data_IF_778062750796
#
_entry.id   IF_778062750796
#
_cell.length_a   1.000
_cell.length_b   1.000
_cell.length_c   1.000
_cell.angle_alpha   90.00
_cell.angle_beta   90.00
_cell.angle_gamma   90.00
#
_symmetry.space_group_name_H-M   'P 1'
#
loop_
_entity.id
_entity.type
_entity.pdbx_description
1 polymer ?
#
# COMPACT_ATOMS: atom_id res chain seq x y z
N UNK A 1 -38.90 -11.66 -34.29
CA UNK A 1 -37.85 -11.12 -34.14
C UNK A 1 -37.45 -10.68 -32.90
N UNK A 2 -38.13 -10.12 -32.09
CA UNK A 2 -37.76 -9.57 -30.71
C UNK A 2 -37.25 -10.73 -29.76
N UNK A 3 -37.83 -12.39 -29.71
CA UNK A 3 -36.80 -13.24 -29.34
C UNK A 3 -35.23 -13.76 -29.86
N UNK A 4 -35.06 -13.46 -31.10
CA UNK A 4 -33.68 -13.18 -31.25
C UNK A 4 -32.74 -12.28 -30.81
N UNK A 5 -33.42 -11.01 -30.65
CA UNK A 5 -32.38 -10.21 -29.99
C UNK A 5 -31.86 -10.35 -28.56
N UNK A 6 -33.12 -10.74 -27.66
CA UNK A 6 -32.75 -11.31 -26.38
C UNK A 6 -31.64 -12.51 -26.25
N UNK A 7 -31.78 -12.87 -26.96
CA UNK A 7 -30.61 -13.98 -27.01
C UNK A 7 -28.57 -13.33 -27.32
N UNK A 8 -29.35 -12.29 -28.11
CA UNK A 8 -27.75 -11.67 -28.39
C UNK A 8 -27.79 -10.32 -27.63
N UNK A 9 -28.43 -10.55 -26.36
CA UNK A 9 -27.94 -9.40 -25.14
C UNK A 9 -27.07 -10.36 -24.39
N UNK A 10 -26.65 -8.78 -23.46
CA UNK A 10 -25.00 -9.88 -22.83
C UNK A 10 -25.95 -10.65 -21.67
N UNK A 11 -27.04 -10.29 -21.13
CA UNK A 11 -27.67 -11.32 -20.24
C UNK A 11 -28.04 -12.45 -20.81
N UNK A 12 -28.72 -12.89 -21.94
CA UNK A 12 -29.15 -14.20 -22.35
C UNK A 12 -27.43 -14.86 -22.68
N UNK A 13 -26.58 -13.81 -23.03
CA UNK A 13 -25.27 -14.95 -22.94
C UNK A 13 -24.65 -15.36 -22.05
N UNK A 14 -24.84 -14.50 -20.82
CA UNK A 14 -24.31 -14.94 -20.05
C UNK A 14 -25.46 -16.25 -19.04
N UNK A 15 -26.81 -15.99 -19.32
CA UNK A 15 -27.61 -16.70 -18.90
C UNK A 15 -27.63 -18.58 -19.70
N UNK A 16 -27.16 -18.39 -20.85
CA UNK A 16 -27.34 -19.69 -21.18
C UNK A 16 -25.32 -20.46 -21.05
N UNK A 17 -24.80 -19.88 -20.15
CA UNK A 17 -23.44 -20.47 -19.81
C UNK A 17 -23.10 -21.29 -19.21
N UNK A 18 -22.40 -22.30 -18.89
CA UNK A 18 -22.69 -23.28 -18.09
C UNK A 18 -22.21 -22.89 -16.58
N UNK A 19 -22.71 -23.55 -15.20
CA UNK A 19 -22.52 -22.83 -13.92
C UNK A 19 -21.00 -22.52 -13.23
N UNK A 20 -20.45 -23.71 -14.01
CA UNK A 20 -18.76 -23.14 -14.00
C UNK A 20 -18.10 -22.03 -14.77
N UNK A 21 -18.85 -21.45 -15.58
CA UNK A 21 -18.05 -20.40 -16.72
C UNK A 21 -18.85 -19.32 -15.52
N UNK A 22 -20.19 -18.89 -15.27
CA UNK A 22 -20.83 -18.24 -14.33
C UNK A 22 -20.08 -17.38 -13.06
N UNK A 23 -19.57 -18.91 -12.43
CA UNK A 23 -18.87 -18.50 -10.93
C UNK A 23 -17.36 -18.27 -11.50
N UNK A 24 -16.34 -18.26 -12.59
CA UNK A 24 -15.57 -17.88 -12.96
C UNK A 24 -15.68 -16.07 -13.34
N UNK A 25 -16.79 -15.86 -14.06
CA UNK A 25 -17.28 -14.18 -14.14
C UNK A 25 -17.31 -13.45 -13.14
N UNK A 26 -17.72 -14.20 -11.91
CA UNK A 26 -18.39 -13.65 -10.56
C UNK A 26 -17.11 -13.99 -9.76
N UNK A 27 -15.91 -14.88 -9.99
CA UNK A 27 -14.88 -14.28 -9.21
C UNK A 27 -14.43 -13.22 -10.00
N UNK A 28 -13.82 -13.19 -11.38
CA UNK A 28 -13.25 -12.04 -11.58
C UNK A 28 -13.80 -10.80 -11.50
N UNK A 29 -15.09 -10.92 -11.51
CA UNK A 29 -15.66 -9.10 -11.16
C UNK A 29 -15.47 -9.02 -9.72
N UNK A 30 -15.52 -9.42 -8.78
CA UNK A 30 -15.34 -9.71 -7.28
C UNK A 30 -13.94 -9.23 -7.14
N UNK A 31 -12.99 -9.82 -7.54
CA UNK A 31 -11.43 -9.38 -7.79
C UNK A 31 -11.34 -8.01 -7.95
N UNK A 32 -12.27 -7.95 -9.48
CA UNK A 32 -11.70 -6.49 -9.97
C UNK A 32 -12.73 -5.38 -8.89
N UNK A 33 -13.37 -5.53 -8.62
CA UNK A 33 -14.20 -4.17 -7.43
C UNK A 33 -12.83 -4.56 -6.08
N UNK A 34 -12.40 -5.72 -5.52
CA UNK A 34 -11.45 -5.58 -4.57
C UNK A 34 -10.60 -4.94 -5.01
N UNK A 35 -9.83 -4.98 -6.22
CA UNK A 35 -8.62 -4.27 -6.43
C UNK A 35 -8.74 -2.80 -6.67
N UNK A 36 -10.36 -2.48 -7.24
CA UNK A 36 -10.24 -0.83 -7.32
C UNK A 36 -10.62 -0.51 -5.77
N UNK A 37 -11.10 -1.13 -4.94
CA UNK A 37 -11.50 -0.92 -3.92
C UNK A 37 -9.75 -0.52 -3.22
N UNK A 38 -9.18 -1.52 -3.06
CA UNK A 38 -7.49 -1.45 -2.49
C UNK A 38 -6.68 -0.61 -3.27
N UNK A 39 -6.65 -0.17 -4.56
CA UNK A 39 -6.17 1.26 -5.46
C UNK A 39 -6.65 2.43 -4.72
N UNK A 40 -7.65 2.92 -4.61
CA UNK A 40 -8.18 3.85 -4.46
C UNK A 40 -7.93 4.26 -2.85
N UNK A 41 -7.97 3.16 -1.80
CA UNK A 41 -7.51 3.43 -0.06
C UNK A 41 -5.78 3.17 -0.56
N UNK A 42 -5.28 2.93 -0.87
CA UNK A 42 -3.87 2.89 -1.10
C UNK A 42 -3.23 4.40 -1.94
N UNK A 43 -3.97 4.78 -2.89
CA UNK A 43 -3.35 6.01 -2.81
C UNK A 43 -3.91 7.16 -2.04
N UNK A 44 -5.48 7.10 -1.78
CA UNK A 44 -5.08 8.17 -0.57
C UNK A 44 -4.05 7.82 0.68
N UNK A 45 -3.90 6.60 0.92
CA UNK A 45 -3.05 6.69 1.95
C UNK A 45 -1.61 6.84 1.71
N UNK A 46 -0.62 7.01 0.69
CA UNK A 46 0.55 7.75 0.22
C UNK A 46 0.14 8.85 -0.22
N UNK A 47 -1.00 9.55 -0.43
CA UNK A 47 -1.57 11.03 -0.47
C UNK A 47 -1.34 11.70 0.90
N UNK A 48 -1.46 11.25 1.68
CA UNK A 48 -2.08 11.51 3.06
C UNK A 48 -0.28 11.63 3.42
N UNK A 49 0.17 10.09 3.12
CA UNK A 49 1.97 10.48 3.68
C UNK A 49 2.99 11.38 2.92
N UNK A 50 2.67 11.49 1.63
CA UNK A 50 3.48 12.98 1.05
C UNK A 50 3.09 14.01 1.60
N UNK A 51 1.66 14.57 1.85
CA UNK A 51 1.73 15.84 2.21
C UNK A 51 2.39 15.92 3.71
N UNK A 52 2.12 14.95 4.93
CA UNK A 52 2.56 14.69 6.33
C UNK A 52 4.43 14.96 5.73
N UNK A 53 4.72 14.54 5.19
CA UNK A 53 5.85 14.39 4.43
C UNK A 53 6.74 15.99 4.49
N UNK A 54 6.17 16.71 3.34
CA UNK A 54 6.29 17.87 3.01
C UNK A 54 6.08 18.87 4.14
N UNK A 55 5.04 18.71 5.02
CA UNK A 55 4.99 19.64 6.09
C UNK A 55 5.97 19.46 7.02
N UNK A 56 6.43 18.10 7.14
CA UNK A 56 7.46 18.30 7.77
C UNK A 56 8.85 18.68 7.29
N UNK A 57 9.06 18.79 5.94
CA UNK A 57 10.06 18.73 5.61
C UNK A 57 10.57 20.52 5.43
N UNK A 58 9.11 21.01 5.59
CA UNK A 58 8.88 22.46 5.79
C UNK A 58 9.69 22.88 7.06
N UNK A 59 8.75 22.53 8.10
CA UNK A 59 9.22 22.86 9.40
C UNK A 59 10.51 22.59 9.76
N UNK A 60 11.05 21.06 8.97
CA UNK A 60 12.65 21.12 9.83
C UNK A 60 13.63 22.10 8.85
N UNK A 61 13.21 22.18 7.32
CA UNK A 61 14.12 23.82 6.91
C UNK A 61 13.92 25.28 7.63
N UNK A 62 12.91 25.13 8.16
CA UNK A 62 12.91 26.71 9.44
C UNK A 62 13.25 26.72 10.57
N UNK A 63 13.20 25.24 11.31
CA UNK A 63 13.45 25.02 12.89
C UNK A 63 14.88 25.12 12.97
N UNK A 64 15.31 25.48 13.73
CA UNK A 64 17.04 25.49 14.40
C UNK A 64 17.15 24.26 15.06
N UNK A 65 15.92 24.08 15.67
CA UNK A 65 16.29 22.78 17.23
C UNK A 65 15.98 21.74 16.59
N UNK A 66 15.87 20.60 16.95
CA UNK A 66 15.15 19.63 16.87
C UNK A 66 14.45 18.23 18.15
N UNK A 67 14.68 19.44 19.10
CA UNK A 67 13.96 19.03 20.22
C UNK A 67 12.42 19.19 20.36
N UNK A 68 11.68 20.62 19.69
CA UNK A 68 10.74 20.87 19.71
C UNK A 68 9.57 19.99 17.98
N UNK A 69 10.60 19.57 17.45
CA UNK A 69 10.04 18.66 16.48
C UNK A 69 10.27 17.57 17.10
N UNK A 70 10.44 16.84 17.87
CA UNK A 70 10.43 15.64 18.37
C UNK A 70 8.91 15.00 19.34
N UNK A 71 9.43 16.95 20.25
CA UNK A 71 7.63 16.59 20.50
C UNK A 71 6.49 16.45 20.15
N UNK A 72 6.44 17.25 19.15
CA UNK A 72 5.02 17.32 18.53
C UNK A 72 4.82 15.83 17.62
N UNK A 73 6.24 15.33 17.01
CA UNK A 73 6.58 13.71 16.37
C UNK A 73 6.26 12.80 17.32
N UNK A 74 5.94 12.89 18.85
CA UNK A 74 5.79 11.94 19.64
C UNK A 74 4.53 12.46 20.37
N UNK A 75 3.71 13.29 20.14
CA UNK A 75 2.31 13.66 20.39
C UNK A 75 1.48 12.13 20.24
N UNK A 76 0.48 12.08 20.76
CA UNK A 76 -0.81 11.03 20.32
C UNK A 76 -1.76 11.87 19.01
N UNK A 77 -1.48 13.11 18.64
CA UNK A 77 -2.57 13.71 17.95
C UNK A 77 -1.60 14.18 16.39
N UNK A 78 -0.39 13.55 16.50
CA UNK A 78 0.61 13.41 15.21
C UNK A 78 0.21 11.90 14.60
N UNK A 79 -0.26 11.91 13.63
CA UNK A 79 -1.08 10.83 12.62
C UNK A 79 -0.05 9.97 12.78
N UNK A 80 -0.06 8.58 12.97
CA UNK A 80 0.71 7.71 12.90
C UNK A 80 1.38 6.71 11.44
N UNK A 81 0.86 7.79 10.50
CA UNK A 81 1.30 7.16 9.39
C UNK A 81 1.76 8.68 8.76
N UNK A 82 3.41 8.34 8.67
CA UNK A 82 4.03 10.14 8.14
C UNK A 82 5.44 9.27 8.59
N UNK A 83 6.43 10.48 8.10
CA UNK A 83 7.60 10.43 8.75
C UNK A 83 8.40 10.58 10.13
N UNK A 84 6.92 10.76 10.91
CA UNK A 84 7.22 10.63 12.25
C UNK A 84 7.84 9.61 12.58
N UNK A 85 7.66 8.45 12.70
CA UNK A 85 8.31 7.24 13.05
C UNK A 85 9.55 7.40 12.95
N UNK A 86 10.08 7.50 11.56
CA UNK A 86 11.37 7.75 11.15
C UNK A 86 11.84 8.78 11.65
N UNK A 87 11.52 10.00 12.21
CA UNK A 87 12.16 10.61 12.91
C UNK A 87 12.62 10.49 14.28
N UNK A 88 11.42 10.30 15.25
CA UNK A 88 11.29 9.57 16.64
C UNK A 88 12.63 8.37 16.80
N UNK A 89 12.38 7.26 15.40
CA UNK A 89 13.91 6.76 15.71
C UNK A 89 14.75 7.19 15.67
N UNK A 90 15.11 8.08 14.42
CA UNK A 90 16.71 8.31 14.31
C UNK A 90 17.13 9.53 15.57
N UNK A 91 15.83 10.40 15.86
CA UNK A 91 16.21 11.16 17.19
C UNK A 91 16.48 10.26 18.77
N UNK A 92 15.59 9.49 18.56
CA UNK A 92 16.19 8.33 19.94
C UNK A 92 17.31 7.93 20.13
N UNK A 93 18.03 7.53 19.01
CA UNK A 93 19.53 6.55 18.36
C UNK A 93 20.26 7.99 18.97
N UNK A 94 20.10 8.67 18.39
CA UNK A 94 20.77 10.04 18.59
C UNK A 94 21.13 10.70 20.40
N UNK A 95 19.82 10.92 20.86
CA UNK A 95 20.10 11.11 22.24
C UNK A 95 20.63 9.65 23.19
N UNK A 96 20.21 8.40 23.18
CA UNK A 96 21.02 7.48 23.43
C UNK A 96 22.45 7.35 23.34
N UNK A 97 22.78 7.45 22.08
CA UNK A 97 24.25 7.71 21.90
C UNK A 97 25.22 8.85 22.36
N UNK A 98 24.74 10.02 22.24
CA UNK A 98 25.16 11.34 22.97
C UNK A 98 25.30 11.09 24.15
N UNK A 99 24.64 10.91 24.83
CA UNK A 99 24.62 10.93 26.56
C UNK A 99 25.94 9.34 26.95
N UNK A 100 26.09 8.68 25.86
CA UNK A 100 27.34 7.92 26.68
C UNK A 100 28.74 8.52 26.38
N UNK A 101 29.54 8.96 27.47
CA UNK A 101 30.90 9.13 27.56
C UNK A 101 31.78 8.25 26.79
N UNK A 102 33.06 9.38 25.93
CA UNK A 102 33.70 8.71 25.15
C UNK A 102 33.10 7.38 23.64
N UNK A 103 32.16 7.83 23.40
CA UNK A 103 31.95 7.79 21.96
C UNK A 103 32.02 8.23 20.84
N UNK A 104 33.10 8.35 19.90
CA UNK A 104 33.30 8.99 18.84
C UNK A 104 32.18 9.52 17.78
N UNK A 105 31.75 10.76 17.49
CA UNK A 105 30.83 11.47 16.64
C UNK A 105 30.40 10.47 15.57
N UNK A 106 31.64 9.59 14.51
CA UNK A 106 31.26 9.03 13.49
C UNK A 106 30.34 7.76 14.21
N UNK A 107 30.63 7.34 15.24
CA UNK A 107 29.81 5.66 15.63
C UNK A 107 28.86 6.54 15.70
N UNK A 108 28.26 7.67 16.37
CA UNK A 108 27.23 8.06 17.03
C UNK A 108 26.54 8.62 15.27
N UNK A 109 26.84 9.15 14.32
CA UNK A 109 26.35 9.17 13.31
C UNK A 109 25.58 8.16 12.60
N UNK A 110 26.62 7.09 12.54
CA UNK A 110 26.53 5.96 11.66
C UNK A 110 25.77 5.11 12.49
N UNK A 111 25.25 5.03 13.66
CA UNK A 111 24.16 4.44 14.71
C UNK A 111 22.93 5.04 14.68
N UNK A 112 22.94 6.40 14.19
CA UNK A 112 21.56 7.00 13.52
C UNK A 112 20.88 7.03 12.13
N UNK A 113 22.39 6.70 11.23
CA UNK A 113 22.02 5.90 9.77
C UNK A 113 21.19 5.11 10.18
N UNK A 114 21.67 3.74 10.84
CA UNK A 114 21.61 2.31 10.52
C UNK A 114 19.93 2.59 11.15
N UNK A 115 19.65 3.30 11.94
CA UNK A 115 18.19 3.55 13.24
C UNK A 115 17.19 3.99 12.05
N UNK A 116 17.78 4.76 11.39
CA UNK A 116 16.84 6.04 10.00
C UNK A 116 16.41 4.66 9.42
N UNK A 117 17.39 3.88 8.56
CA UNK A 117 17.62 2.72 7.48
C UNK A 117 16.45 2.02 7.85
N UNK A 118 16.58 1.67 9.10
CA UNK A 118 15.57 0.47 9.77
C UNK A 118 14.09 1.00 9.59
N UNK A 119 13.85 1.77 10.39
CA UNK A 119 12.62 2.75 10.45
C UNK A 119 11.91 3.01 9.07
N UNK A 120 12.80 3.83 8.09
CA UNK A 120 12.65 3.85 6.77
C UNK A 120 11.99 2.83 5.84
N UNK A 121 12.26 1.32 6.18
CA UNK A 121 12.38 -0.33 5.57
C UNK A 121 11.23 -0.24 6.06
N UNK A 122 10.72 -0.18 7.43
CA UNK A 122 9.61 -0.65 8.39
C UNK A 122 8.14 0.36 7.93
N UNK A 123 8.50 1.36 7.38
CA UNK A 123 7.36 2.20 6.95
C UNK A 123 6.80 1.93 5.49
N UNK A 124 7.83 1.23 4.80
CA UNK A 124 8.11 0.86 3.29
C UNK A 124 7.48 -0.27 3.13
N UNK A 125 7.59 -1.24 4.03
CA UNK A 125 6.72 -2.09 4.23
C UNK A 125 5.06 -2.32 4.76
N UNK A 126 5.10 -0.92 5.37
CA UNK A 126 3.71 -0.59 5.46
C UNK A 126 2.55 0.05 4.56
N UNK A 127 3.55 0.58 3.72
CA UNK A 127 3.07 1.40 2.45
C UNK A 127 2.84 0.15 1.53
N UNK A 128 3.64 -0.53 1.32
CA UNK A 128 3.46 -1.82 0.38
C UNK A 128 2.30 -2.92 0.78
N UNK A 129 2.14 -2.79 1.86
CA UNK A 129 0.56 -3.74 2.76
C UNK A 129 -0.46 -3.93 0.90
N UNK A 130 -1.00 -5.58 0.81
CA UNK A 130 -1.95 -5.37 -0.61
C UNK A 130 -1.54 -5.16 -2.01
N UNK A 131 0.02 -4.30 -1.76
CA UNK A 131 0.00 -4.24 -3.41
C UNK A 131 0.14 -5.65 -4.17
N UNK A 132 1.40 -6.70 -3.23
CA UNK A 132 1.68 -7.68 -3.54
C UNK A 132 0.02 -8.51 -3.69
N UNK A 133 -1.39 -8.55 -3.28
CA UNK A 133 -2.08 -9.24 -3.93
C UNK A 133 -3.17 -8.18 -5.07
N UNK A 134 -2.47 -7.12 -5.31
CA UNK A 134 -2.96 -6.68 -6.66
C UNK A 134 -1.93 -7.17 -8.20
N UNK A 135 -0.93 -7.55 -7.48
CA UNK A 135 -0.23 -7.98 -8.75
C UNK A 135 -0.23 -9.48 -8.53
N UNK A 136 -0.80 -9.94 -7.56
CA UNK A 136 -1.38 -11.67 -8.28
C UNK A 136 -2.99 -11.46 -8.21
N UNK A 137 -3.37 -10.96 -8.12
CA UNK A 137 -4.83 -10.72 -9.01
C UNK A 137 -4.33 -10.06 -10.34
N UNK A 138 -3.75 -9.52 -10.96
CA UNK A 138 -3.25 -8.73 -11.98
C UNK A 138 -2.95 -10.09 -13.31
N UNK A 139 -1.67 -11.12 -12.64
CA UNK A 139 -1.43 -11.79 -12.86
C UNK A 139 -1.95 -13.74 -13.48
N UNK A 140 -2.62 -13.51 -12.57
CA UNK A 140 -3.52 -14.95 -12.56
C UNK A 140 -4.78 -14.64 -12.94
N UNK A 141 -5.67 -13.50 -13.12
CA UNK A 141 -6.78 -13.39 -13.54
C UNK A 141 -6.71 -13.59 -14.86
N UNK A 142 -6.06 -13.71 -16.51
CA UNK A 142 -5.82 -14.41 -17.52
C UNK A 142 -6.17 -15.95 -17.64
N UNK A 143 -5.59 -16.24 -16.62
CA UNK A 143 -5.35 -17.51 -16.59
C UNK A 143 -6.96 -18.05 -16.09
N UNK A 144 -7.29 -17.43 -15.08
CA UNK A 144 -8.60 -17.88 -14.52
C UNK A 144 -9.45 -17.92 -16.05
N UNK A 145 -9.74 -16.66 -16.73
CA UNK A 145 -10.31 -16.55 -17.89
C UNK A 145 -10.14 -17.13 -18.93
N UNK A 146 -9.05 -17.83 -19.31
CA UNK A 146 -8.21 -18.40 -20.00
C UNK A 146 -9.33 -19.96 -19.91
N UNK A 147 -8.95 -20.43 -18.50
CA UNK A 147 -9.15 -21.56 -17.98
C UNK A 147 -11.28 -21.71 -18.20
N UNK A 148 -11.93 -20.76 -17.70
CA UNK A 148 -13.45 -20.52 -18.38
C UNK A 148 -13.40 -20.53 -19.42
N UNK A 149 -12.97 -19.95 -20.62
CA UNK A 149 -13.45 -19.91 -21.97
C UNK A 149 -13.28 -21.45 -22.63
N UNK A 150 -11.58 -22.48 -21.83
CA UNK A 150 -11.55 -23.58 -22.34
C UNK A 150 -12.86 -24.08 -22.14
N UNK A 151 -13.14 -24.39 -20.78
CA UNK A 151 -14.45 -25.20 -20.40
C UNK A 151 -15.55 -24.79 -20.97
N UNK A 152 -16.10 -23.60 -21.02
CA UNK A 152 -17.27 -23.30 -22.01
C UNK A 152 -16.96 -23.96 -23.41
N UNK A 153 -15.84 -24.42 -24.48
CA UNK A 153 -16.18 -24.32 -25.66
C UNK A 153 -15.72 -26.26 -25.29
N UNK A 154 -15.55 -26.65 -24.35
CA UNK A 154 -15.38 -28.08 -24.31
C UNK A 154 -16.90 -28.38 -23.78
N UNK A 155 -17.85 -28.05 -23.09
CA UNK A 155 -19.22 -27.97 -22.56
C UNK A 155 -20.29 -27.31 -23.46
N UNK A 156 -19.79 -27.31 -24.91
CA UNK A 156 -20.91 -26.61 -25.30
C UNK A 156 -20.69 -27.70 -26.97
#
# INVERSE_FOLDING_TARGET
MHATLEHMTVWGLVSDASLLVKAVMLILLLASLVSWFLIVQRSLALRRYERSLDAFQQRFRSEAELAPLYAQASSAQSDSGGIGPVFQAGYAEYMQLKHRPGIDPDVVLSGVERSLQVAISEQELQLEKGLQFLATVGSVSPYIGLFGTVWGIMNS
#
